data_IF_473774589103
#
_entry.id   IF_473774589103
#
_cell.length_a   1.000
_cell.length_b   1.000
_cell.length_c   1.000
_cell.angle_alpha   90.00
_cell.angle_beta   90.00
_cell.angle_gamma   90.00
#
_symmetry.space_group_name_H-M   'P 1'
#
loop_
_entity.id
_entity.type
_entity.pdbx_description
1 polymer ?
#
# COMPACT_ATOMS: atom_id res chain seq x y z
N UNK A 1 11.23 8.38 -17.39
CA UNK A 1 11.46 8.16 -15.94
C UNK A 1 10.31 8.86 -15.36
N UNK A 2 9.34 8.98 -14.80
CA UNK A 2 9.06 10.19 -13.72
C UNK A 2 9.87 10.88 -12.62
N UNK A 3 9.49 11.97 -12.34
CA UNK A 3 10.32 12.34 -11.74
C UNK A 3 9.79 12.42 -10.22
N UNK A 4 10.66 11.96 -9.15
CA UNK A 4 10.21 12.29 -7.95
C UNK A 4 9.23 13.32 -7.14
N UNK A 5 8.99 14.17 -7.88
CA UNK A 5 8.02 15.40 -7.87
C UNK A 5 6.55 14.93 -8.23
N UNK A 6 6.50 13.89 -9.84
CA UNK A 6 5.50 13.95 -10.09
C UNK A 6 5.19 12.77 -9.64
N UNK A 7 5.90 11.55 -8.97
CA UNK A 7 5.54 10.57 -8.19
C UNK A 7 4.63 11.17 -7.07
N UNK A 8 5.27 12.09 -6.29
CA UNK A 8 4.73 12.66 -5.01
C UNK A 8 3.07 13.04 -5.63
N UNK A 9 3.27 13.41 -6.15
CA UNK A 9 1.90 14.70 -6.24
C UNK A 9 0.80 14.08 -6.87
N UNK A 10 1.21 12.61 -7.62
CA UNK A 10 0.51 11.61 -7.86
C UNK A 10 0.00 10.79 -6.96
N UNK A 11 0.55 11.15 -5.54
CA UNK A 11 0.36 9.90 -4.31
C UNK A 11 -0.47 10.96 -3.61
N UNK A 12 -0.35 11.95 -3.33
CA UNK A 12 -1.17 12.94 -2.74
C UNK A 12 -2.60 13.23 -3.58
N UNK A 13 -2.51 12.73 -4.78
CA UNK A 13 -3.71 12.89 -5.21
C UNK A 13 -4.67 11.87 -4.98
N UNK A 14 -4.22 11.05 -5.45
CA UNK A 14 -4.74 9.58 -5.28
C UNK A 14 -5.12 9.58 -3.57
N UNK A 15 -4.58 9.77 -2.80
CA UNK A 15 -5.21 9.33 -1.05
C UNK A 15 -6.09 10.27 -1.15
N UNK A 16 -6.16 11.75 -1.94
CA UNK A 16 -7.32 12.72 -1.55
C UNK A 16 -8.48 11.98 -2.06
N UNK A 17 -8.33 11.95 -3.75
CA UNK A 17 -9.56 10.99 -4.25
C UNK A 17 -10.01 9.97 -3.30
N UNK A 18 -9.01 9.16 -2.76
CA UNK A 18 -9.76 7.92 -1.78
C UNK A 18 -10.51 8.27 -0.90
N UNK A 19 -9.94 9.50 0.13
CA UNK A 19 -11.05 9.97 1.31
C UNK A 19 -12.18 10.01 0.51
N UNK A 20 -12.47 11.10 -0.46
CA UNK A 20 -12.97 12.17 -1.22
C UNK A 20 -14.62 11.16 -1.84
N UNK A 21 -14.11 10.36 -2.32
CA UNK A 21 -15.53 9.47 -2.60
C UNK A 21 -16.19 8.68 -1.66
N UNK A 22 -17.74 8.89 -1.62
CA UNK A 22 -18.47 7.79 -1.10
C UNK A 22 -18.57 6.59 -0.88
N UNK A 23 -18.53 6.16 0.58
CA UNK A 23 -18.14 5.00 0.76
C UNK A 23 -19.30 4.60 1.92
N UNK A 24 -20.35 3.63 1.63
CA UNK A 24 -21.20 3.45 2.57
C UNK A 24 -20.15 2.67 3.93
N UNK A 25 -20.12 2.94 5.31
CA UNK A 25 -19.86 2.55 6.15
C UNK A 25 -18.30 2.76 6.46
N UNK A 26 -17.53 3.42 5.62
CA UNK A 26 -16.02 4.11 5.89
C UNK A 26 -16.04 5.68 6.33
N UNK A 27 -15.02 5.97 6.53
CA UNK A 27 -14.73 7.49 6.64
C UNK A 27 -14.78 8.11 4.77
N UNK A 28 -15.82 9.64 5.12
CA UNK A 28 -15.72 9.99 3.60
C UNK A 28 -16.52 11.64 4.29
N UNK A 29 -16.04 12.02 3.13
CA UNK A 29 -16.71 13.91 3.36
C UNK A 29 -18.17 13.84 3.96
N UNK A 30 -18.74 12.62 3.51
CA UNK A 30 -20.09 12.64 4.26
C UNK A 30 -20.39 12.31 5.51
N UNK A 31 -19.66 11.39 5.96
CA UNK A 31 -19.73 10.55 7.10
C UNK A 31 -18.34 10.25 7.75
N UNK A 32 -18.64 10.36 9.29
CA UNK A 32 -17.81 10.28 10.45
C UNK A 32 -17.50 8.77 10.61
N UNK A 33 -16.52 7.87 10.12
CA UNK A 33 -16.33 6.74 10.95
C UNK A 33 -15.34 6.13 11.73
N UNK A 34 -15.39 5.75 12.67
CA UNK A 34 -14.35 4.72 13.44
C UNK A 34 -13.18 6.38 14.11
N UNK A 35 -13.69 7.20 14.92
CA UNK A 35 -13.29 7.83 15.44
C UNK A 35 -11.91 8.71 14.90
N UNK A 36 -11.94 8.50 13.07
CA UNK A 36 -10.82 9.27 11.97
C UNK A 36 -11.62 10.33 11.13
N UNK A 37 -11.08 10.95 11.28
CA UNK A 37 -11.02 12.48 9.98
C UNK A 37 -10.92 12.84 8.85
N UNK A 38 -11.28 13.23 7.90
CA UNK A 38 -11.01 13.41 6.43
C UNK A 38 -9.44 14.02 6.23
N UNK A 39 -9.26 14.86 7.52
CA UNK A 39 -8.21 15.47 7.78
C UNK A 39 -6.69 15.21 8.37
N UNK A 40 -7.50 13.79 8.35
CA UNK A 40 -6.13 12.79 8.93
C UNK A 40 -5.94 11.98 7.96
N UNK A 41 -6.44 11.37 7.15
CA UNK A 41 -5.81 11.12 5.34
C UNK A 41 -5.46 11.64 4.79
N UNK A 42 -6.11 13.01 4.84
CA UNK A 42 -5.02 14.23 4.20
C UNK A 42 -3.54 14.36 4.32
N UNK A 43 -3.76 14.23 6.18
CA UNK A 43 -2.12 14.63 6.84
C UNK A 43 -1.49 13.34 6.29
N UNK A 44 -2.22 11.93 6.27
CA UNK A 44 -1.34 10.53 5.84
C UNK A 44 -0.95 10.66 4.50
N UNK A 45 -1.84 11.27 3.80
CA UNK A 45 -1.54 11.19 2.18
C UNK A 45 -0.04 12.08 2.42
N UNK A 46 0.03 13.46 2.53
CA UNK A 46 1.23 14.09 2.92
C UNK A 46 2.23 13.43 3.49
N UNK A 47 2.50 12.65 4.35
CA UNK A 47 3.13 12.51 5.20
C UNK A 47 4.02 11.05 4.21
N UNK A 48 3.19 9.82 3.48
CA UNK A 48 3.82 9.22 2.61
C UNK A 48 4.50 9.48 1.67
N UNK A 49 4.19 10.67 1.14
CA UNK A 49 4.38 10.91 -0.72
C UNK A 49 5.56 11.06 -0.75
N UNK A 50 6.84 12.07 0.69
CA UNK A 50 7.99 12.06 0.31
C UNK A 50 8.61 10.49 0.39
N UNK A 51 8.20 9.55 1.62
CA UNK A 51 8.98 8.39 1.09
C UNK A 51 8.79 7.32 0.12
N UNK A 52 7.06 7.24 -0.80
CA UNK A 52 6.39 6.75 -1.44
C UNK A 52 7.24 6.89 -3.05
N UNK A 53 8.08 8.08 -3.14
CA UNK A 53 8.52 8.87 -4.47
C UNK A 53 10.15 8.25 -4.18
N UNK A 54 10.35 8.10 -3.34
CA UNK A 54 12.43 7.69 -2.97
C UNK A 54 12.77 6.90 -4.03
N UNK A 55 13.29 6.51 -4.59
CA UNK A 55 14.56 5.93 -5.66
C UNK A 55 15.21 4.98 -4.61
N UNK A 56 15.56 3.16 -5.20
CA UNK A 56 16.45 2.89 -4.44
C UNK A 56 16.16 2.25 -2.75
N UNK A 57 14.68 2.41 -2.70
CA UNK A 57 14.25 1.38 -1.37
C UNK A 57 13.81 0.35 -2.17
N UNK A 58 13.71 -0.87 -0.79
CA UNK A 58 12.70 -1.90 -1.00
C UNK A 58 11.90 -1.73 -0.62
N UNK A 59 10.89 -2.73 -1.34
CA UNK A 59 9.30 -2.59 -0.71
C UNK A 59 8.88 -2.69 0.73
N UNK A 60 9.41 -3.74 1.64
CA UNK A 60 9.21 -3.95 2.94
C UNK A 60 9.95 -2.41 3.80
N UNK A 61 11.40 -1.88 3.20
CA UNK A 61 11.15 -0.25 3.61
C UNK A 61 10.38 0.76 3.58
N UNK A 62 9.84 1.02 2.57
CA UNK A 62 8.83 1.75 1.98
C UNK A 62 7.65 1.67 2.53
N UNK A 63 7.41 0.99 3.25
CA UNK A 63 6.13 0.16 3.75
C UNK A 63 6.39 0.69 5.53
N UNK A 64 7.24 0.57 5.92
CA UNK A 64 7.98 0.45 7.46
C UNK A 64 8.26 2.02 7.35
N UNK A 65 8.76 2.78 6.77
CA UNK A 65 8.87 4.09 6.60
C UNK A 65 7.67 5.08 6.27
N UNK A 66 6.55 4.33 5.46
CA UNK A 66 5.58 5.32 5.32
C UNK A 66 4.89 5.13 6.36
N UNK A 67 4.39 4.10 6.92
CA UNK A 67 3.36 3.82 7.87
C UNK A 67 4.31 4.65 9.30
N UNK A 68 5.74 4.53 9.72
CA UNK A 68 6.27 5.05 10.69
C UNK A 68 6.05 6.60 9.95
N UNK A 69 5.72 7.24 9.09
CA UNK A 69 5.21 8.66 8.98
C UNK A 69 4.21 9.67 9.03
N UNK A 70 3.42 8.06 8.71
CA UNK A 70 1.77 8.23 9.29
C UNK A 70 1.61 8.14 11.07
N UNK A 71 2.36 7.50 11.40
CA UNK A 71 2.34 7.41 12.80
C UNK A 71 2.72 8.59 13.64
N UNK A 72 3.66 8.61 13.58
CA UNK A 72 3.88 10.38 13.89
C UNK A 72 3.10 11.55 13.58
N UNK A 73 2.05 11.46 13.01
CA UNK A 73 1.04 12.50 12.11
C UNK A 73 -0.38 12.45 12.83
N UNK A 74 -0.40 11.18 12.75
CA UNK A 74 -2.06 10.54 13.14
C UNK A 74 -1.74 9.26 14.48
N UNK A 75 -2.48 9.27 14.92
CA UNK A 75 -3.30 7.90 16.29
C UNK A 75 -3.46 6.70 15.37
N UNK A 76 -4.44 6.65 14.54
CA UNK A 76 -5.60 5.59 13.76
C UNK A 76 -4.67 5.15 12.27
N UNK A 77 -5.20 3.75 11.93
CA UNK A 77 -4.94 3.38 10.89
C UNK A 77 -5.38 4.32 9.94
N UNK A 78 -5.30 4.91 8.63
CA UNK A 78 -5.77 5.95 8.10
C UNK A 78 -5.27 5.42 6.61
N UNK A 79 -4.36 4.38 6.73
CA UNK A 79 -3.36 4.38 4.67
C UNK A 79 -3.15 3.11 5.05
N UNK A 80 -3.14 2.04 5.88
CA UNK A 80 -2.31 0.96 5.90
C UNK A 80 -2.85 0.50 4.72
N UNK A 81 -3.87 0.27 4.05
CA UNK A 81 -4.10 -0.32 2.62
C UNK A 81 -3.41 0.15 1.60
N UNK A 82 -3.75 1.64 1.43
CA UNK A 82 -2.93 2.63 0.38
C UNK A 82 -1.43 2.43 0.28
N UNK A 83 -0.92 2.11 1.17
CA UNK A 83 0.62 2.06 1.34
C UNK A 83 1.57 0.62 0.98
N UNK A 84 0.71 -0.37 1.38
CA UNK A 84 0.69 -1.93 0.86
C UNK A 84 0.62 -1.55 -0.70
N UNK A 85 -0.55 -1.36 -1.15
CA UNK A 85 -0.66 -1.10 -2.54
C UNK A 85 -0.05 -0.18 -3.17
N UNK A 86 0.81 0.44 -2.91
CA UNK A 86 1.75 1.81 -3.76
C UNK A 86 2.84 1.38 -3.39
N UNK A 87 3.24 0.86 -2.42
CA UNK A 87 5.13 0.36 -2.14
C UNK A 87 5.68 -0.28 -3.22
N UNK A 88 5.13 -1.37 -3.61
CA UNK A 88 5.55 -2.33 -4.81
C UNK A 88 5.41 -1.41 -6.43
N UNK A 89 4.48 -0.77 -6.57
CA UNK A 89 4.20 -0.26 -7.88
C UNK A 89 5.18 1.09 -7.45
N UNK A 90 5.28 1.62 -7.03
CA UNK A 90 6.26 2.53 -6.46
C UNK A 90 7.75 2.74 -6.79
N UNK A 91 8.04 1.35 -6.42
CA UNK A 91 9.64 0.88 -6.81
C UNK A 91 9.28 0.11 -8.34
N UNK A 92 8.24 -0.15 -8.98
CA UNK A 92 8.29 -0.70 -10.00
C UNK A 92 8.40 0.55 -11.55
N UNK A 93 7.77 1.72 -10.90
CA UNK A 93 7.70 2.65 -11.73
C UNK A 93 8.97 3.26 -12.08
N UNK A 94 9.62 3.18 -10.99
CA UNK A 94 11.19 4.48 -11.10
C UNK A 94 12.04 2.86 -12.30
N UNK A 95 11.74 1.56 -12.71
CA UNK A 95 12.47 0.83 -13.72
C UNK A 95 11.37 1.30 -15.01
N UNK A 96 10.64 2.22 -15.35
CA UNK A 96 9.56 2.25 -16.56
C UNK A 96 10.11 3.68 -17.09
N UNK A 97 10.16 4.04 -18.11
CA UNK A 97 9.80 5.10 -19.06
C UNK A 97 8.55 5.41 -20.03
N UNK A 98 7.95 3.73 -19.99
CA UNK A 98 6.66 3.74 -21.11
C UNK A 98 5.53 2.78 -19.68
N UNK A 99 4.68 3.74 -19.77
CA UNK A 99 3.22 2.65 -19.33
C UNK A 99 3.25 1.24 -19.35
N UNK A 100 3.08 0.85 -20.43
CA UNK A 100 3.16 -0.75 -20.94
C UNK A 100 4.11 -1.48 -20.08
N UNK A 101 5.46 -0.74 -19.72
CA UNK A 101 5.96 -1.85 -19.21
C UNK A 101 5.57 -2.04 -17.48
N UNK A 102 5.18 -1.58 -16.87
CA UNK A 102 4.57 -0.73 -15.85
C UNK A 102 3.99 -2.24 -15.25
N UNK A 103 3.88 -3.17 -15.83
CA UNK A 103 2.67 -4.66 -15.51
C UNK A 103 4.09 -5.74 -15.45
N UNK A 104 5.01 -5.47 -16.47
CA UNK A 104 6.03 -6.35 -16.15
C UNK A 104 6.91 -5.73 -14.98
N UNK A 105 7.58 -4.48 -15.03
CA UNK A 105 8.03 -3.91 -13.99
C UNK A 105 7.71 -4.67 -12.37
N UNK A 106 6.48 -4.46 -12.21
CA UNK A 106 5.47 -4.88 -10.83
C UNK A 106 5.43 -6.20 -10.96
N UNK A 107 5.67 -7.03 -11.78
CA UNK A 107 5.78 -8.50 -11.87
C UNK A 107 7.25 -8.90 -11.50
N UNK A 108 8.33 -8.15 -11.95
CA UNK A 108 9.72 -8.59 -11.05
C UNK A 108 10.15 -8.17 -10.21
N UNK A 109 9.29 -7.35 -9.76
CA UNK A 109 9.29 -6.51 -8.10
C UNK A 109 8.42 -7.43 -6.63
N UNK A 110 7.55 -7.87 -7.56
CA UNK A 110 6.29 -9.07 -6.65
C UNK A 110 7.27 -10.57 -6.71
N UNK A 111 7.68 -10.95 -7.94
CA UNK A 111 8.45 -12.08 -7.84
C UNK A 111 9.35 -12.06 -6.86
N UNK A 112 10.01 -11.10 -6.72
CA UNK A 112 11.70 -10.84 -6.21
C UNK A 112 11.39 -10.10 -4.19
N UNK A 113 10.51 -9.98 -4.22
CA UNK A 113 10.23 -9.84 -2.87
C UNK A 113 10.57 -10.74 -1.82
N UNK A 114 11.35 -10.64 -0.77
CA UNK A 114 12.32 -11.07 0.15
C UNK A 114 11.54 -11.44 1.14
N UNK A 115 12.36 -12.38 2.09
CA UNK A 115 11.72 -12.62 3.53
C UNK A 115 12.20 -11.38 4.47
N UNK A 116 12.94 -10.42 4.12
CA UNK A 116 13.70 -9.12 4.63
C UNK A 116 12.10 -8.13 4.70
N UNK A 117 11.72 -8.26 3.31
CA UNK A 117 10.66 -7.28 3.20
C UNK A 117 9.16 -7.65 3.64
N UNK A 118 9.37 -8.96 4.14
CA UNK A 118 8.10 -9.86 4.88
C UNK A 118 8.19 -9.16 6.23
N UNK A 119 9.63 -9.07 6.71
CA UNK A 119 10.08 -8.52 8.06
C UNK A 119 8.98 -7.20 9.00
N UNK A 120 9.89 -6.37 7.63
CA UNK A 120 9.35 -4.68 7.81
C UNK A 120 7.98 -4.85 7.48
N UNK A 121 7.80 -5.26 6.96
CA UNK A 121 5.75 -4.81 6.49
C UNK A 121 5.15 -5.60 7.74
N UNK A 122 5.52 -6.89 8.20
CA UNK A 122 5.08 -7.55 9.47
C UNK A 122 4.86 -6.34 10.66
N UNK A 123 6.38 -5.75 10.72
CA UNK A 123 6.70 -4.54 11.94
C UNK A 123 5.50 -3.09 11.84
N UNK A 124 5.23 -3.00 10.44
CA UNK A 124 4.59 -1.70 9.76
C UNK A 124 2.87 -2.04 9.84
N UNK A 125 2.45 -3.87 9.56
CA UNK A 125 1.18 -3.96 10.27
C UNK A 125 1.14 -3.73 11.39
N UNK A 126 1.67 -4.17 12.36
CA UNK A 126 1.62 -4.33 13.99
C UNK A 126 1.66 -2.93 14.11
N UNK A 127 2.85 -1.79 13.89
CA UNK A 127 2.88 -0.38 14.06
C UNK A 127 1.56 0.19 13.42
N UNK A 128 1.08 0.28 12.33
CA UNK A 128 -0.42 0.58 12.26
C UNK A 128 -1.76 0.12 12.90
N UNK A 129 -1.21 -1.09 13.96
CA UNK A 129 -2.29 -1.47 14.94
C UNK A 129 -3.69 -1.83 13.55
N UNK A 130 -3.76 -2.22 12.95
CA UNK A 130 -4.65 -2.44 12.12
C UNK A 130 -5.47 -3.86 12.39
N UNK A 131 -6.74 -3.08 12.41
CA UNK A 131 -8.01 -4.52 12.40
C UNK A 131 -8.17 -5.35 11.75
N UNK A 132 -9.39 -6.61 12.06
CA UNK A 132 -9.53 -7.35 11.16
C UNK A 132 -8.33 -8.43 10.81
N UNK A 133 -7.41 -8.37 11.23
CA UNK A 133 -6.43 -9.35 10.96
C UNK A 133 -6.59 -10.73 11.73
N UNK A 134 -7.36 -11.03 12.36
CA UNK A 134 -7.48 -12.64 13.34
C UNK A 134 -6.13 -13.09 13.56
N UNK A 135 -6.53 -14.31 14.42
CA UNK A 135 -5.13 -14.96 14.24
C UNK A 135 -4.91 -16.21 13.67
N UNK A 136 -3.77 -16.78 13.12
CA UNK A 136 -3.38 -17.58 12.14
C UNK A 136 -2.43 -18.88 12.36
N UNK A 137 -3.08 -19.43 12.14
CA UNK A 137 -1.76 -20.76 12.99
C UNK A 137 -0.47 -20.34 12.02
N UNK A 138 -0.18 -20.09 11.02
CA UNK A 138 1.14 -20.09 10.34
C UNK A 138 1.30 -19.10 9.90
N UNK A 139 2.53 -18.22 10.18
CA UNK A 139 3.00 -16.75 9.52
C UNK A 139 2.22 -15.63 10.61
N UNK A 140 1.61 -15.88 11.34
CA UNK A 140 0.76 -14.99 11.83
C UNK A 140 1.78 -13.46 12.14
N UNK A 141 1.23 -12.54 12.10
CA UNK A 141 1.64 -11.13 12.14
C UNK A 141 2.53 -10.66 13.35
N UNK A 142 1.99 -10.98 14.36
CA UNK A 142 2.73 -11.26 15.75
C UNK A 142 3.75 -11.78 15.75
N UNK A 143 4.14 -13.23 15.00
CA UNK A 143 5.21 -13.78 14.66
C UNK A 143 6.19 -13.01 13.69
N UNK A 144 7.76 -13.57 13.72
CA UNK A 144 8.85 -13.33 12.84
C UNK A 144 8.57 -14.14 11.45
N UNK A 145 8.31 -13.59 10.33
CA UNK A 145 8.06 -14.59 8.65
C UNK A 145 10.00 -15.10 8.76
N UNK A 146 9.42 -16.62 7.74
CA UNK A 146 10.42 -17.19 7.45
C UNK A 146 10.28 -17.02 5.87
N UNK A 147 9.35 -16.69 5.86
CA UNK A 147 8.57 -16.84 4.25
C UNK A 147 8.60 -15.25 3.68
N UNK A 148 8.70 -15.33 2.16
CA UNK A 148 8.51 -14.07 1.25
C UNK A 148 7.47 -13.47 1.79
N UNK A 149 7.57 -12.29 1.24
CA UNK A 149 6.12 -10.99 1.45
C UNK A 149 5.49 -11.24 0.36
N UNK A 150 5.78 -11.81 -1.00
CA UNK A 150 4.89 -12.79 -1.89
C UNK A 150 4.12 -14.07 -1.37
N UNK A 151 4.73 -15.42 -0.45
CA UNK A 151 4.67 -16.34 -0.26
C UNK A 151 3.44 -16.03 0.79
N UNK A 152 3.33 -14.67 1.92
CA UNK A 152 2.76 -14.53 3.10
C UNK A 152 1.82 -13.87 2.27
N UNK A 153 1.21 -13.00 1.09
CA UNK A 153 0.52 -12.71 0.52
C UNK A 153 -0.35 -13.59 -0.17
N UNK A 154 -0.14 -14.23 -0.10
CA UNK A 154 -0.34 -16.06 -0.87
C UNK A 154 -1.30 -16.43 0.24
N UNK A 155 -0.72 -16.26 1.66
CA UNK A 155 -1.63 -17.33 2.11
C UNK A 155 -3.06 -16.90 2.51
N UNK A 156 -3.16 -15.18 2.18
CA UNK A 156 -4.17 -14.21 3.04
C UNK A 156 -4.86 -13.49 1.56
N UNK A 157 -4.84 -14.26 0.37
CA UNK A 157 -5.21 -13.57 -0.81
C UNK A 157 -6.95 -13.97 -1.08
N UNK A 158 -6.92 -15.42 -0.03
CA UNK A 158 -8.34 -15.65 -0.13
C UNK A 158 -9.69 -14.48 0.69
N UNK A 159 -8.98 -14.19 1.68
CA UNK A 159 -9.80 -13.38 2.76
C UNK A 159 -9.40 -11.60 2.62
N UNK A 160 -8.20 -11.46 1.91
CA UNK A 160 -8.06 -9.96 1.79
C UNK A 160 -7.35 -9.59 0.53
N UNK A 161 -7.93 -8.65 -0.31
CA UNK A 161 -7.89 -8.14 -1.35
C UNK A 161 -6.77 -7.24 -2.10
N UNK A 162 -6.17 -6.83 -0.75
CA UNK A 162 -4.66 -6.09 -0.77
C UNK A 162 -3.46 -7.78 -1.24
N UNK A 163 -4.02 -8.33 -0.48
CA UNK A 163 -3.04 -9.66 -0.53
C UNK A 163 -3.06 -10.56 -2.01
N UNK A 164 -4.36 -10.15 -2.54
CA UNK A 164 -4.56 -11.11 -3.73
C UNK A 164 -3.99 -9.98 -5.23
N UNK A 165 -4.00 -8.97 -4.80
CA UNK A 165 -3.35 -7.85 -5.54
C UNK A 165 -1.78 -8.49 -6.05
N UNK A 166 -1.28 -8.47 -4.75
CA UNK A 166 0.37 -8.96 -4.84
C UNK A 166 0.39 -10.83 -5.43
N UNK A 167 -0.62 -11.13 -5.63
CA UNK A 167 -0.48 -12.47 -6.18
C UNK A 167 -0.84 -12.44 -7.36
N UNK A 168 -1.76 -11.61 -7.85
CA UNK A 168 -1.79 -11.54 -9.46
C UNK A 168 -1.46 -10.56 -10.13
N UNK A 169 -0.88 -10.19 -9.68
CA UNK A 169 0.06 -8.92 -10.64
C UNK A 169 -0.96 -7.53 -10.96
N UNK A 170 -1.75 -7.31 -9.96
CA UNK A 170 -2.49 -5.75 -9.95
C UNK A 170 -3.31 -6.07 -10.92
N UNK A 171 -4.15 -7.46 -11.44
CA UNK A 171 -4.93 -7.18 -12.25
C UNK A 171 -6.13 -6.56 -12.27
N UNK A 172 -6.79 -7.28 -11.09
CA UNK A 172 -8.37 -5.92 -10.73
C UNK A 172 -8.18 -4.63 -11.40
N UNK A 173 -6.87 -4.20 -10.70
CA UNK A 173 -6.59 -2.77 -10.58
C UNK A 173 -6.23 -2.07 -11.69
N UNK A 174 -5.44 -3.08 -12.70
CA UNK A 174 -5.07 -2.87 -14.07
C UNK A 174 -6.01 -2.82 -15.19
N UNK A 175 -7.02 -4.00 -15.18
CA UNK A 175 -7.52 -4.88 -16.24
C UNK A 175 -9.07 -3.90 -15.98
N UNK A 176 -9.55 -3.68 -14.76
CA UNK A 176 -11.26 -3.21 -14.06
C UNK A 176 -11.23 -2.44 -13.54
N UNK A 177 -10.21 -1.59 -12.57
CA UNK A 177 -10.34 -0.01 -11.87
C UNK A 177 -9.33 0.60 -13.10
N UNK A 178 -8.59 0.78 -13.47
CA UNK A 178 -7.61 1.62 -14.47
C UNK A 178 -8.71 2.19 -15.77
N UNK A 179 -9.54 0.69 -16.84
CA UNK A 179 -10.42 1.06 -17.23
C UNK A 179 -11.55 1.80 -17.29
N UNK A 180 -11.85 1.83 -15.86
CA UNK A 180 -13.61 2.64 -15.54
C UNK A 180 -13.08 3.61 -14.77
N UNK A 181 -11.86 4.04 -14.07
CA UNK A 181 -11.27 5.66 -13.90
C UNK A 181 -11.19 6.51 -15.10
N UNK A 182 -10.65 5.94 -16.23
CA UNK A 182 -9.93 6.98 -17.29
C UNK A 182 -10.71 6.63 -18.72
N UNK A 183 -12.00 6.28 -18.42
CA UNK A 183 -13.03 5.84 -19.27
C UNK A 183 -13.84 7.29 -19.53
#
# INVERSE_FOLDING_TARGET
MLSTSIIHNCIVWACEQEVSAPKPGNVNCLSDGHNMQVADFINSAHAIAPIMSQPNITVGEMILQAITATRKIVDCNTNLGIVLLFAPLCVAIQHCTKFEQLSKALDKVLNNLSIDDAKLCYQAIRLAEAGGMGKVEQHDIQSRPTITLKQAMEMAKKRDSVARQYVNNYDEILSIGLPNLTS
#
